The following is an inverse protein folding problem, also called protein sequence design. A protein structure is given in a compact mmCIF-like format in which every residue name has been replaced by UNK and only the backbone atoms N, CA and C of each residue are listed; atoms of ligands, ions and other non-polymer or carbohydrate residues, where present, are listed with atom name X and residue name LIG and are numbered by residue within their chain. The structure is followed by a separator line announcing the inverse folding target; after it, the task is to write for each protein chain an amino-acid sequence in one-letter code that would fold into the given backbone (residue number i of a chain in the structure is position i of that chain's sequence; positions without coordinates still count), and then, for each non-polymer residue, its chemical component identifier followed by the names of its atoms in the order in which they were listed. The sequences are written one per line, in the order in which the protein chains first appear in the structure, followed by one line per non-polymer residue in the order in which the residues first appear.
data_IF_177471912495
#
_entry.id   IF_177471912495
#
_cell.length_a   1.000
_cell.length_b   1.000
_cell.length_c   1.000
_cell.angle_alpha   90.00
_cell.angle_beta   90.00
_cell.angle_gamma   90.00
#
_symmetry.space_group_name_H-M   'P 1'
#
loop_
_entity.id
_entity.type
_entity.pdbx_description
1 polymer ?
#
# COMPACT_ATOMS: atom_id res chain seq x y z
N UNK A 1 -32.15 -0.79 -21.06
CA UNK A 1 -32.38 -0.51 -20.17
C UNK A 1 -30.40 -0.88 -19.39
N UNK A 2 -29.63 0.40 -18.76
CA UNK A 2 -28.37 0.32 -18.43
C UNK A 2 -29.01 -0.79 -16.85
N UNK A 3 -27.83 -1.58 -17.50
CA UNK A 3 -27.99 -2.49 -15.84
C UNK A 3 -25.85 -2.50 -15.20
N UNK A 4 -26.14 -2.24 -13.85
CA UNK A 4 -24.88 -1.55 -13.11
C UNK A 4 -24.80 -2.56 -11.80
N UNK A 5 -23.53 -2.95 -11.58
CA UNK A 5 -23.51 -3.67 -10.50
C UNK A 5 -23.75 -2.51 -9.39
N UNK A 6 -23.75 -3.12 -7.75
CA UNK A 6 -24.14 -2.10 -6.73
C UNK A 6 -22.52 -1.62 -6.83
N UNK A 7 -22.45 -0.56 -6.03
CA UNK A 7 -21.00 -0.12 -5.95
C UNK A 7 -20.26 0.28 -4.27
N UNK A 8 -21.61 0.18 -3.23
CA UNK A 8 -21.51 0.15 -1.89
C UNK A 8 -20.14 -0.86 -1.41
N UNK A 9 -19.67 -0.72 -0.04
CA UNK A 9 -18.72 -0.54 0.66
C UNK A 9 -19.30 -1.69 1.38
N UNK A 10 -19.14 -2.81 1.19
CA UNK A 10 -20.26 -4.35 1.78
C UNK A 10 -19.07 -4.85 2.47
N UNK A 11 -20.04 -5.12 4.15
CA UNK A 11 -18.56 -6.13 5.07
C UNK A 11 -19.69 -7.65 4.96
N UNK A 12 -18.04 -8.22 4.82
CA UNK A 12 -18.37 -9.88 4.61
C UNK A 12 -18.23 -10.58 5.21
N UNK A 13 -18.87 -11.61 5.95
CA UNK A 13 -18.40 -12.29 6.96
C UNK A 13 -18.08 -11.43 8.52
N UNK A 14 -18.52 -10.44 8.60
CA UNK A 14 -17.74 -9.99 10.16
C UNK A 14 -15.87 -9.92 9.68
N UNK A 15 -15.47 -10.11 8.75
CA UNK A 15 -13.94 -10.35 7.98
C UNK A 15 -13.48 -9.56 6.97
N UNK A 16 -13.84 -9.23 6.45
CA UNK A 16 -13.77 -8.33 5.12
C UNK A 16 -14.50 -7.00 4.79
N UNK A 17 -14.05 -6.51 3.84
CA UNK A 17 -14.46 -5.49 3.14
C UNK A 17 -14.44 -5.55 1.83
N UNK A 18 -15.76 -5.74 0.90
CA UNK A 18 -16.01 -5.92 -0.38
C UNK A 18 -16.18 -4.62 -1.32
N UNK A 19 -15.94 -4.28 -2.36
CA UNK A 19 -16.54 -2.73 -3.13
C UNK A 19 -15.45 -3.09 -4.10
N UNK A 20 -15.73 -1.78 -4.85
CA UNK A 20 -15.21 -1.42 -6.07
C UNK A 20 -14.36 -0.34 -5.96
N UNK A 21 -13.09 -0.10 -6.44
CA UNK A 21 -11.67 0.72 -6.20
C UNK A 21 -11.07 0.42 -4.75
N UNK A 22 -10.91 -1.01 -4.17
CA UNK A 22 -10.15 -1.07 -3.40
C UNK A 22 -8.84 -0.47 -3.31
N UNK A 23 -8.89 -0.79 -4.55
CA UNK A 23 -7.56 -0.43 -5.63
C UNK A 23 -7.69 0.88 -5.89
N UNK A 24 -6.79 2.05 -5.16
CA UNK A 24 -6.28 2.12 -4.27
C UNK A 24 -6.79 2.98 -3.07
N UNK A 25 -8.35 2.92 -2.90
CA UNK A 25 -8.75 3.82 -1.80
C UNK A 25 -7.94 3.73 -0.41
N UNK A 26 -7.88 2.22 -0.40
CA UNK A 26 -6.76 1.67 1.02
C UNK A 26 -6.06 2.35 1.52
N UNK A 27 -5.33 2.71 0.47
CA UNK A 27 -4.08 3.55 0.54
C UNK A 27 -4.48 4.93 1.33
N UNK A 28 -5.00 5.58 0.27
CA UNK A 28 -6.03 6.69 0.71
C UNK A 28 -6.26 6.68 2.01
N UNK A 29 -6.68 5.72 2.64
CA UNK A 29 -7.17 5.66 3.90
C UNK A 29 -6.07 5.45 4.58
N UNK A 30 -5.37 4.67 4.52
CA UNK A 30 -3.80 4.73 5.04
C UNK A 30 -3.11 6.13 5.18
N UNK A 31 -3.19 6.84 4.34
CA UNK A 31 -2.34 8.04 4.86
C UNK A 31 -3.08 9.44 5.55
N UNK A 32 -4.51 8.98 5.33
CA UNK A 32 -4.92 9.93 5.82
C UNK A 32 -4.87 9.72 7.64
N UNK A 33 -5.08 8.32 7.55
CA UNK A 33 -5.04 7.99 9.15
C UNK A 33 -3.59 8.15 9.84
N UNK A 34 -2.51 8.25 8.99
CA UNK A 34 -0.95 8.84 9.39
C UNK A 34 -1.34 10.11 9.61
N UNK A 35 -2.05 11.28 9.12
CA UNK A 35 -2.13 12.38 9.51
C UNK A 35 -2.96 12.91 10.59
N UNK A 36 -4.22 11.64 10.70
CA UNK A 36 -5.13 12.52 11.67
C UNK A 36 -4.19 11.66 13.05
N UNK A 37 -3.21 10.74 13.10
CA UNK A 37 -2.27 10.14 14.10
C UNK A 37 -1.53 11.10 14.64
N UNK A 38 -0.66 11.73 13.54
CA UNK A 38 0.41 12.36 13.95
C UNK A 38 -0.56 14.34 14.64
N UNK A 39 -1.51 14.50 14.14
CA UNK A 39 -2.27 15.68 14.70
C UNK A 39 -3.02 15.45 16.18
N UNK A 40 -3.34 14.33 16.34
CA UNK A 40 -4.28 14.13 17.75
C UNK A 40 -2.79 13.72 18.60
N UNK A 41 -1.79 13.46 18.49
CA UNK A 41 -0.74 12.77 19.02
C UNK A 41 0.02 14.53 19.32
N UNK A 42 0.21 15.32 18.93
CA UNK A 42 0.69 16.77 18.70
C UNK A 42 2.00 16.45 18.22
N UNK A 43 2.60 15.62 17.33
CA UNK A 43 3.95 15.12 17.17
C UNK A 43 4.47 16.37 16.60
N UNK A 44 5.16 16.91 16.95
CA UNK A 44 6.28 17.42 15.71
C UNK A 44 7.19 16.13 15.55
N UNK A 45 7.69 17.17 13.87
CA UNK A 45 8.26 16.02 12.98
C UNK A 45 9.53 16.93 12.93
N UNK A 46 11.20 16.51 12.68
CA UNK A 46 12.14 17.42 12.73
C UNK A 46 12.38 17.24 10.99
N UNK A 47 11.22 16.77 9.84
CA UNK A 47 11.46 17.24 9.06
C UNK A 47 9.88 17.28 8.46
N UNK A 48 10.11 17.27 6.97
CA UNK A 48 8.21 17.89 6.21
C UNK A 48 8.01 16.61 6.04
N UNK A 49 6.60 16.67 6.26
CA UNK A 49 5.69 15.59 6.03
C UNK A 49 5.09 15.92 4.47
N UNK A 50 5.12 15.45 3.62
CA UNK A 50 3.94 15.37 2.53
C UNK A 50 3.28 14.33 2.55
N UNK A 51 2.06 14.40 2.10
CA UNK A 51 0.40 13.50 1.95
C UNK A 51 0.03 13.84 0.47
N UNK A 52 0.26 12.65 0.32
CA UNK A 52 0.29 12.76 -1.55
C UNK A 52 -0.56 11.35 -2.17
N UNK A 53 -1.66 12.20 -2.41
CA UNK A 53 -2.86 10.78 -3.47
C UNK A 53 -2.60 11.28 -4.65
N UNK A 54 -1.79 10.36 -5.04
CA UNK A 54 -1.53 10.58 -6.68
C UNK A 54 -2.72 10.38 -7.73
N UNK A 55 -2.62 10.78 -8.49
CA UNK A 55 -4.09 10.21 -9.68
C UNK A 55 -3.12 9.50 -11.02
N UNK A 56 -3.97 9.22 -11.75
CA UNK A 56 -3.75 7.81 -12.72
C UNK A 56 -2.34 6.53 -12.80
N UNK A 57 -2.40 6.39 -11.63
CA UNK A 57 -1.62 5.58 -11.30
C UNK A 57 -1.98 4.00 -12.34
N UNK A 58 -3.07 3.72 -12.38
CA UNK A 58 -3.40 2.30 -13.13
C UNK A 58 -3.08 2.78 -14.54
N UNK A 59 -2.93 3.89 -15.03
CA UNK A 59 -2.25 4.24 -16.63
C UNK A 59 -0.98 4.71 -16.79
N UNK A 60 -0.15 4.47 -15.69
CA UNK A 60 1.55 4.79 -16.23
C UNK A 60 2.40 5.55 -15.40
N UNK A 61 1.57 5.48 -14.14
CA UNK A 61 1.90 6.23 -12.84
C UNK A 61 2.46 7.54 -12.74
N UNK A 62 1.45 8.47 -13.30
CA UNK A 62 1.53 9.70 -14.06
C UNK A 62 1.87 11.01 -13.24
N UNK A 63 0.59 10.66 -12.13
CA UNK A 63 0.95 11.55 -11.12
C UNK A 63 1.92 11.56 -9.86
N UNK A 64 2.24 10.40 -9.79
CA UNK A 64 3.89 10.04 -8.64
C UNK A 64 4.52 10.65 -9.45
N UNK A 65 5.22 10.49 -10.95
CA UNK A 65 6.49 11.30 -11.77
C UNK A 65 6.05 12.66 -11.43
N UNK A 66 4.99 13.61 -11.75
CA UNK A 66 4.53 14.36 -11.84
C UNK A 66 5.31 15.27 -9.99
N UNK A 67 4.76 14.65 -8.93
CA UNK A 67 4.79 14.79 -7.54
C UNK A 67 6.15 15.00 -7.62
N UNK A 68 7.16 13.76 -8.02
CA UNK A 68 8.60 13.39 -7.29
C UNK A 68 9.53 14.36 -7.87
N UNK A 69 8.87 15.07 -8.56
CA UNK A 69 9.95 16.02 -9.86
C UNK A 69 9.48 17.62 -9.03
N UNK A 70 8.07 17.30 -8.66
CA UNK A 70 8.35 18.94 -8.06
C UNK A 70 8.60 18.84 -6.48
N UNK A 71 8.21 18.31 -5.79
CA UNK A 71 8.36 17.75 -4.36
C UNK A 71 10.20 17.78 -4.34
N UNK A 72 10.78 16.85 -5.19
CA UNK A 72 12.27 15.78 -4.46
C UNK A 72 12.38 15.81 -3.43
N UNK A 73 11.43 14.77 -2.91
CA UNK A 73 11.54 14.19 -1.75
C UNK A 73 12.84 13.50 -1.81
N UNK A 74 13.71 13.35 -0.06
CA UNK A 74 14.49 12.61 0.23
C UNK A 74 14.24 11.27 0.29
N UNK A 75 13.11 10.88 1.12
CA UNK A 75 12.00 9.71 1.15
C UNK A 75 11.12 9.13 0.52
N UNK A 76 10.14 8.30 0.00
CA UNK A 76 8.99 8.12 -0.37
C UNK A 76 8.96 6.56 0.30
N UNK A 77 7.75 6.62 1.09
CA UNK A 77 7.12 5.72 1.27
C UNK A 77 5.38 5.34 0.83
N UNK A 78 5.46 4.55 -0.04
CA UNK A 78 4.33 4.20 -1.09
C UNK A 78 3.86 3.06 -0.25
N UNK A 79 2.02 3.71 -0.42
CA UNK A 79 1.09 2.75 -0.08
C UNK A 79 0.17 2.12 -0.75
N UNK A 80 0.27 1.16 -1.19
CA UNK A 80 -0.93 0.52 -2.21
C UNK A 80 -1.13 -1.09 -1.91
N UNK A 81 -1.53 -1.61 -3.06
CA UNK A 81 -2.50 -3.02 -2.67
C UNK A 81 -1.36 -4.02 -3.76
N UNK A 82 -1.78 -5.17 -2.84
CA UNK A 82 -1.07 -6.74 -3.86
C UNK A 82 -2.15 -7.63 -3.69
N UNK A 83 -2.26 -8.54 -4.49
CA UNK A 83 -2.52 -9.35 -4.52
C UNK A 83 -2.80 -10.79 -3.38
N UNK A 84 -3.68 -11.18 -2.77
CA UNK A 84 -3.92 -11.97 -2.16
C UNK A 84 -3.70 -13.34 -2.62
N UNK A 85 -2.75 -14.05 -2.72
CA UNK A 85 -2.59 -15.23 -4.28
C UNK A 85 -2.98 -16.66 -3.09
N UNK A 86 -4.11 -16.30 -2.18
CA UNK A 86 -5.42 -17.24 -2.41
C UNK A 86 -6.42 -17.42 -3.56
N UNK A 87 -5.85 -16.28 -4.05
CA UNK A 87 -7.32 -15.78 -5.20
C UNK A 87 -6.69 -16.81 -6.24
N UNK A 88 -7.91 -16.87 -6.93
CA UNK A 88 -7.81 -18.16 -8.10
C UNK A 88 -7.00 -17.58 -9.25
N UNK A 89 -6.08 -17.86 -10.31
CA UNK A 89 -5.31 -17.62 -10.67
C UNK A 89 -4.20 -17.47 -10.54
N UNK A 90 -3.73 -17.20 -9.42
CA UNK A 90 -2.85 -16.90 -8.87
C UNK A 90 -1.61 -18.62 -8.82
N UNK A 91 -0.62 -18.09 -9.02
CA UNK A 91 0.54 -19.63 -8.90
C UNK A 91 2.28 -18.99 -7.82
N UNK A 92 1.47 -19.63 -6.72
CA UNK A 92 1.96 -19.16 -5.31
C UNK A 92 3.84 -19.79 -5.47
N UNK A 93 3.84 -20.85 -6.71
CA UNK A 93 5.36 -20.62 -6.38
C UNK A 93 5.99 -19.52 -7.51
N UNK A 94 5.40 -18.85 -7.79
CA UNK A 94 5.70 -17.48 -8.82
C UNK A 94 5.71 -16.44 -8.15
N UNK A 95 4.57 -15.98 -7.23
CA UNK A 95 4.26 -14.86 -6.58
C UNK A 95 4.40 -14.86 -5.20
N UNK A 96 4.73 -15.61 -4.42
CA UNK A 96 4.75 -16.21 -3.29
C UNK A 96 3.50 -16.20 -2.44
N UNK A 97 3.71 -16.44 -1.12
CA UNK A 97 2.60 -17.02 -0.11
C UNK A 97 2.06 -15.95 0.57
N UNK A 98 0.98 -14.69 0.30
CA UNK A 98 0.76 -13.72 0.65
C UNK A 98 -0.70 -13.51 0.48
N UNK A 99 -1.06 -13.20 2.23
CA UNK A 99 -2.37 -13.62 2.24
C UNK A 99 -3.19 -12.14 2.49
N UNK A 100 -4.62 -12.12 2.57
CA UNK A 100 -5.69 -11.33 3.32
C UNK A 100 -5.68 -11.74 4.72
N UNK A 101 -4.88 -10.51 5.41
CA UNK A 101 -5.37 -10.66 7.46
C UNK A 101 -3.97 -11.01 7.55
N UNK A 102 -3.12 -11.00 7.08
CA UNK A 102 -1.65 -11.99 7.48
C UNK A 102 -0.65 -10.28 7.77
N UNK A 103 -1.15 -9.33 7.86
CA UNK A 103 -0.12 -8.52 8.29
C UNK A 103 -0.32 -7.96 6.43
N UNK A 104 0.27 -6.47 6.59
CA UNK A 104 0.77 -5.93 5.17
C UNK A 104 2.13 -6.69 4.29
N UNK A 105 2.11 -6.07 3.37
CA UNK A 105 3.58 -6.95 2.46
C UNK A 105 4.69 -5.85 2.52
N UNK A 106 5.41 -6.24 2.74
CA UNK A 106 6.81 -5.04 2.51
C UNK A 106 7.52 -5.83 1.23
N UNK A 107 7.74 -4.57 0.10
CA UNK A 107 8.15 -5.69 -1.13
C UNK A 107 9.90 -5.22 -0.76
N UNK A 108 10.73 -6.26 -1.24
CA UNK A 108 11.77 -6.13 -1.67
C UNK A 108 11.87 -5.97 -3.64
N UNK A 109 12.60 -5.34 -3.95
CA UNK A 109 12.64 -5.17 -5.43
C UNK A 109 13.75 -3.74 -5.89
N UNK A 110 14.64 -3.38 -7.25
CA UNK A 110 15.26 -2.69 -7.06
C UNK A 110 14.44 -0.90 -7.39
N UNK A 111 13.57 -1.19 -7.24
CA UNK A 111 12.99 0.42 -7.17
C UNK A 111 13.24 0.55 -5.17
N UNK A 112 13.27 -0.80 -4.34
CA UNK A 112 12.89 -0.17 -3.30
C UNK A 112 14.41 0.13 -2.51
N UNK A 113 14.69 0.83 -1.75
CA UNK A 113 16.11 1.27 -1.03
C UNK A 113 15.80 0.39 0.53
N UNK A 114 16.78 -0.60 0.32
CA UNK A 114 17.00 -1.42 1.20
C UNK A 114 17.49 -1.14 2.76
N UNK A 115 18.20 -0.24 2.90
CA UNK A 115 17.99 0.59 4.23
C UNK A 115 17.13 1.15 4.73
N UNK A 116 16.03 1.54 4.04
CA UNK A 116 14.54 2.23 4.48
C UNK A 116 13.75 0.26 4.79
N UNK A 117 14.17 -0.39 3.85
CA UNK A 117 12.98 -1.52 3.93
C UNK A 117 13.31 -2.22 5.38
N UNK A 118 14.90 -2.46 6.03
CA UNK A 118 15.02 -2.59 6.72
C UNK A 118 14.81 -1.82 7.90
N UNK A 119 14.52 -0.72 7.66
CA UNK A 119 13.74 0.62 8.97
C UNK A 119 12.64 -0.12 9.40
N UNK A 120 11.88 0.15 8.11
CA UNK A 120 10.51 -0.78 8.10
C UNK A 120 10.33 -2.05 9.19
N UNK A 121 11.09 -2.93 8.41
CA UNK A 121 11.08 -4.16 9.17
C UNK A 121 11.35 -4.12 10.67
N UNK A 122 12.71 -3.56 11.19
CA UNK A 122 13.04 -3.44 12.75
C UNK A 122 11.46 -2.98 12.91
N UNK A 123 11.25 -1.93 12.59
CA UNK A 123 9.75 -1.23 13.27
C UNK A 123 8.78 -2.21 13.58
N UNK A 124 8.31 -2.71 12.56
CA UNK A 124 7.53 -3.71 12.86
C UNK A 124 7.53 -4.48 13.95
N UNK A 125 9.04 -5.33 13.72
CA UNK A 125 9.61 -6.10 14.66
C UNK A 125 9.45 -5.58 16.26
N UNK A 126 9.77 -4.33 16.08
CA UNK A 126 9.83 -3.47 17.42
C UNK A 126 8.76 -3.26 18.49
N UNK A 127 7.58 -3.01 17.18
CA UNK A 127 6.07 -2.98 17.77
C UNK A 127 5.18 -4.01 17.57
N UNK A 128 5.49 -5.32 17.33
CA UNK A 128 4.74 -6.64 17.13
C UNK A 128 3.97 -6.43 16.08
N UNK A 129 4.25 -5.55 14.73
CA UNK A 129 3.05 -5.48 13.94
C UNK A 129 3.75 -6.65 13.34
N UNK A 130 2.52 -7.40 12.74
CA UNK A 130 2.81 -8.79 11.72
C UNK A 130 2.89 -8.08 10.43
N UNK A 131 3.27 -8.71 9.48
CA UNK A 131 4.19 -8.16 8.05
C UNK A 131 4.31 -9.69 7.57
N UNK A 132 4.25 -9.40 5.78
CA UNK A 132 4.58 -10.25 5.42
C UNK A 132 5.82 -9.76 4.45
N UNK A 133 6.43 -10.98 3.50
CA UNK A 133 7.79 -10.79 2.96
C UNK A 133 7.12 -10.91 1.10
N UNK A 134 7.43 -9.87 0.18
CA UNK A 134 7.37 -10.30 -0.89
C UNK A 134 8.36 -9.63 -1.93
N UNK A 135 8.77 -10.16 -3.21
CA UNK A 135 9.21 -10.04 -4.01
C UNK A 135 9.03 -9.42 -5.18
N UNK A 136 9.21 -8.49 -5.89
CA UNK A 136 9.50 -7.69 -7.34
C UNK A 136 10.97 -8.26 -8.05
N UNK A 137 10.87 -8.55 -9.42
CA UNK A 137 12.15 -9.33 -10.37
C UNK A 137 12.45 -7.70 -10.90
N UNK A 138 11.45 -6.73 -11.33
CA UNK A 138 11.93 -5.79 -12.19
C UNK A 138 11.18 -4.61 -11.53
N UNK A 139 9.97 -4.41 -11.67
CA UNK A 139 8.55 -3.41 -11.43
C UNK A 139 8.22 -3.43 -10.31
N UNK A 140 8.07 -2.53 -9.13
CA UNK A 140 6.61 -3.24 -8.40
C UNK A 140 5.63 -3.17 -9.25
N UNK A 141 4.96 -2.24 -10.16
CA UNK A 141 3.71 -2.05 -10.65
C UNK A 141 2.99 -1.33 -9.95
N UNK A 142 4.53 -0.28 -9.23
CA UNK A 142 3.20 1.00 -8.23
C UNK A 142 3.66 2.14 -8.26
N UNK A 143 2.92 2.74 -7.73
CA UNK A 143 4.16 4.53 -7.72
C UNK A 143 5.02 4.56 -7.72
N UNK A 144 5.83 3.60 -6.54
CA UNK A 144 6.90 3.45 -6.31
C UNK A 144 8.39 3.32 -6.98
N UNK A 145 7.64 2.75 -8.06
CA UNK A 145 8.82 2.86 -9.39
C UNK A 145 8.81 4.32 -9.81
N UNK A 146 8.13 5.03 -10.03
CA UNK A 146 8.19 6.27 -10.34
C UNK A 146 8.69 7.18 -9.25
N UNK A 147 8.76 7.38 -8.10
CA UNK A 147 9.21 7.74 -7.00
C UNK A 147 11.07 7.39 -7.13
N UNK A 148 11.35 6.37 -7.18
CA UNK A 148 12.37 5.25 -6.94
C UNK A 148 13.57 5.92 -8.31
N UNK A 149 12.82 6.47 -9.14
CA UNK A 149 13.97 6.74 -10.66
C UNK A 149 13.76 7.90 -11.01
N UNK A 150 12.76 9.23 -10.03
CA UNK A 150 12.95 10.26 -10.89
C UNK A 150 13.85 10.99 -9.65
N UNK A 151 14.25 12.19 -10.67
CA UNK A 151 15.62 12.94 -10.06
C UNK A 151 16.62 12.49 -9.87
N UNK A 152 17.81 12.30 -8.93
CA UNK A 152 18.43 11.48 -8.57
C UNK A 152 18.71 10.35 -8.12
N UNK A 153 17.39 10.15 -8.01
CA UNK A 153 16.77 8.47 -7.18
C UNK A 153 16.59 8.94 -5.93
N UNK A 154 15.04 8.62 -5.37
CA UNK A 154 14.90 8.99 -4.53
C UNK A 154 14.51 7.31 -3.43
N UNK A 155 14.88 7.59 -1.94
CA UNK A 155 15.06 6.68 -1.66
C UNK A 155 13.55 5.84 -1.07
N UNK A 156 13.08 4.70 -1.74
CA UNK A 156 11.80 4.56 -1.57
C UNK A 156 11.59 3.18 -1.12
N UNK A 157 10.42 3.09 -0.36
CA UNK A 157 9.75 1.89 0.32
C UNK A 157 8.06 1.76 -0.23
N UNK A 158 7.65 0.16 -0.41
CA UNK A 158 6.53 -0.21 -0.23
C UNK A 158 5.85 -0.73 0.79
N UNK A 159 4.80 -0.48 1.06
CA UNK A 159 3.95 -1.19 2.17
C UNK A 159 2.79 -1.81 1.08
N UNK A 160 2.40 -2.38 0.87
CA UNK A 160 1.29 -3.29 0.31
C UNK A 160 -0.05 -3.84 1.22
N UNK A 161 -1.19 -3.83 0.96
CA UNK A 161 -2.56 -4.50 1.40
C UNK A 161 -2.70 -5.82 0.64
N UNK A 162 -2.98 -6.81 0.60
CA UNK A 162 -3.20 -7.66 0.08
C UNK A 162 -5.03 -7.80 -0.01
N UNK A 163 -5.59 -7.41 -1.09
CA UNK A 163 -6.60 -7.89 -1.83
C UNK A 163 -6.35 -9.41 -2.66
N UNK A 164 -8.30 -9.19 -2.63
CA UNK A 164 -8.73 -10.18 -3.57
C UNK A 164 -9.11 -9.61 -4.39
N UNK A 165 -9.54 -10.36 -5.70
CA UNK A 165 -10.18 -10.27 -6.79
C UNK A 165 -9.98 -8.31 -7.04
N UNK A 166 -8.23 -8.37 -7.56
CA UNK A 166 -7.87 -6.56 -7.66
C UNK A 166 -8.28 -6.57 -9.10
N UNK A 167 -8.88 -5.54 -9.55
CA UNK A 167 -9.65 -5.10 -10.69
C UNK A 167 -10.80 -5.53 -11.38
N UNK A 168 -11.44 -5.96 -10.15
CA UNK A 168 -12.70 -6.33 -10.25
C UNK A 168 -13.68 -5.49 -9.35
N UNK A 169 -15.14 -5.79 -9.77
CA UNK A 169 -15.82 -4.67 -9.52
C UNK A 169 -16.47 -5.61 -7.55
N UNK A 170 -16.20 -6.38 -7.04
CA UNK A 170 -15.75 -7.01 -6.22
C UNK A 170 -14.75 -7.37 -5.40
N UNK A 171 -13.82 -6.00 -5.22
CA UNK A 171 -12.29 -6.25 -4.83
C UNK A 171 -12.54 -6.15 -3.33
N UNK A 172 -11.56 -7.21 -2.58
CA UNK A 172 -12.21 -7.80 -1.05
C UNK A 172 -10.91 -7.56 -0.49
N UNK A 173 -10.74 -6.91 1.00
CA UNK A 173 -9.80 -6.44 1.78
C UNK A 173 -10.12 -7.09 3.04
N UNK A 174 -9.30 -7.20 4.11
CA UNK A 174 -9.44 -7.80 5.35
C UNK A 174 -9.78 -6.91 6.14
N UNK A 175 -10.92 -7.20 6.86
CA UNK A 175 -10.83 -6.06 8.14
C UNK A 175 -10.15 -5.78 9.18
N UNK A 176 -8.66 -7.19 9.34
CA UNK A 176 -7.59 -6.71 10.39
C UNK A 176 -6.59 -5.61 9.75
N UNK A 177 -6.68 -5.69 8.74
CA UNK A 177 -6.13 -4.93 7.93
C UNK A 177 -6.26 -2.81 8.02
N UNK A 178 -7.71 -2.95 8.66
CA UNK A 178 -7.95 -1.60 8.48
C UNK A 178 -8.30 -1.48 9.95
N UNK A 179 -8.16 -2.40 11.46
CA UNK A 179 -8.07 -2.49 12.55
C UNK A 179 -6.73 -2.56 13.01
N UNK A 180 -5.63 -2.97 12.55
CA UNK A 180 -4.32 -3.48 12.86
C UNK A 180 -3.73 -1.75 13.48
N UNK A 181 -4.49 -0.68 12.81
CA UNK A 181 -4.34 0.37 13.51
C UNK A 181 -5.07 0.90 15.14
N UNK A 182 -5.98 0.16 15.34
CA UNK A 182 -6.60 0.75 16.67
C UNK A 182 -5.91 -0.43 18.07
N UNK A 183 -5.18 -0.54 17.91
CA UNK A 183 -4.57 -1.83 19.16
C UNK A 183 -3.32 -1.24 19.78
N UNK A 184 -2.89 -0.25 18.56
CA UNK A 184 -1.17 0.15 18.72
C UNK A 184 -1.05 1.60 19.38
N UNK A 185 -1.65 1.64 20.36
CA UNK A 185 -1.25 3.10 21.03
C UNK A 185 -0.17 2.31 22.45
#
# INVERSE_FOLDING_TARGET
CVVTFEDELMELNKKYFTGRALDNRMGGFMIAEVVKRLSENKKKLDFGLYVVNSVQEEIGLRGAQMIAERISPDVAIVTDVTHDTNSPMYDKKKSGDIKAGSGPALTFGPAVQNNLLDLLIKTADKKKIKYQLMAASRFTGTDTDAFAYSNEGVASALISLPLKYMHTTVETVSYTHLRAHETSL
#
